data_IF_716835223707
#
_entry.id   IF_716835223707
#
_cell.length_a   1.000
_cell.length_b   1.000
_cell.length_c   1.000
_cell.angle_alpha   90.00
_cell.angle_beta   90.00
_cell.angle_gamma   90.00
#
_symmetry.space_group_name_H-M   'P 1'
#
loop_
_entity.id
_entity.type
_entity.pdbx_description
1 polymer ?
#
# COMPACT_ATOMS: atom_id res chain seq x y z
N UNK A 1 44.97 16.71 -4.09
CA UNK A 1 44.07 15.29 -3.02
C UNK A 1 42.16 16.13 -3.67
N UNK A 2 41.99 14.72 -4.74
CA UNK A 2 40.11 14.77 -4.85
C UNK A 2 39.57 14.49 -3.15
N UNK A 3 39.34 15.82 -3.16
CA UNK A 3 38.42 15.63 -1.62
C UNK A 3 36.92 14.25 -2.40
N UNK A 4 36.96 13.27 -2.07
CA UNK A 4 35.71 12.57 -1.99
C UNK A 4 34.81 12.61 -1.06
N UNK A 5 33.97 13.91 -1.60
CA UNK A 5 32.66 13.91 -1.15
C UNK A 5 31.95 12.84 -1.56
N UNK A 6 31.99 11.50 -0.09
CA UNK A 6 30.95 10.38 -0.40
C UNK A 6 29.84 11.61 -0.82
N UNK A 7 29.40 11.34 -2.02
CA UNK A 7 27.69 11.28 -2.57
C UNK A 7 26.91 10.53 -1.69
N UNK A 8 26.88 10.94 -0.43
CA UNK A 8 25.59 10.27 0.46
C UNK A 8 24.10 10.48 -0.20
N UNK A 9 23.75 9.07 -1.21
CA UNK A 9 22.93 8.83 -1.91
C UNK A 9 21.64 8.40 -0.61
N UNK A 10 20.79 9.71 -0.48
CA UNK A 10 19.48 9.96 -0.05
C UNK A 10 19.22 8.64 0.00
N UNK A 11 18.43 8.38 1.65
CA UNK A 11 17.62 6.81 1.50
C UNK A 11 16.38 6.97 0.83
N UNK A 12 15.72 8.09 0.28
CA UNK A 12 14.54 8.23 -0.47
C UNK A 12 15.04 8.80 -1.85
N UNK A 13 16.02 7.82 -2.69
CA UNK A 13 15.98 7.94 -4.04
C UNK A 13 15.11 7.95 -4.82
N UNK A 14 14.70 7.23 -4.93
CA UNK A 14 13.05 7.45 -5.67
C UNK A 14 12.43 8.42 -5.77
N UNK A 15 11.83 8.55 -4.16
CA UNK A 15 10.88 10.02 -3.90
C UNK A 15 11.59 11.53 -4.31
N UNK A 16 12.68 11.26 -4.16
CA UNK A 16 13.90 12.53 -4.21
C UNK A 16 14.01 12.79 -6.55
N UNK A 17 14.08 11.57 -7.04
CA UNK A 17 14.03 11.57 -8.53
C UNK A 17 12.25 12.33 -8.65
N UNK A 18 11.14 12.22 -7.68
CA UNK A 18 10.03 12.53 -8.07
C UNK A 18 9.75 13.69 -7.53
N UNK A 19 10.45 14.45 -6.30
CA UNK A 19 9.81 15.38 -5.80
C UNK A 19 10.27 16.80 -6.72
N UNK A 20 9.69 17.53 -6.46
CA UNK A 20 10.07 19.34 -6.77
C UNK A 20 10.10 19.75 -5.73
N UNK A 21 10.71 19.03 -4.41
CA UNK A 21 10.82 19.89 -3.21
C UNK A 21 9.30 20.37 -2.61
N UNK A 22 8.42 19.60 -2.99
CA UNK A 22 7.26 19.69 -2.00
C UNK A 22 6.61 18.30 -1.49
N UNK A 23 7.30 17.86 -2.34
CA UNK A 23 6.88 16.15 -1.28
C UNK A 23 7.37 16.04 0.27
N UNK A 24 6.40 15.78 1.36
CA UNK A 24 7.05 14.94 2.79
C UNK A 24 7.36 13.94 2.44
N UNK A 25 8.52 13.16 3.01
CA UNK A 25 9.34 12.12 2.92
C UNK A 25 8.47 11.53 4.68
N UNK A 26 7.75 10.78 4.29
CA UNK A 26 7.31 9.46 5.13
C UNK A 26 8.19 8.82 6.13
N UNK A 27 8.25 9.26 7.76
CA UNK A 27 8.77 8.36 8.76
C UNK A 27 8.91 7.11 8.26
N UNK A 28 10.13 6.29 8.82
CA UNK A 28 10.16 5.12 8.24
C UNK A 28 9.26 4.32 9.05
N UNK A 29 9.07 4.53 9.74
CA UNK A 29 7.42 3.73 10.91
C UNK A 29 6.41 3.72 10.15
N UNK A 30 6.11 4.83 9.38
CA UNK A 30 4.56 5.04 8.82
C UNK A 30 4.78 3.91 7.47
N UNK A 31 6.11 4.05 6.53
CA UNK A 31 6.66 2.99 5.61
C UNK A 31 6.38 1.55 5.77
N UNK A 32 6.79 1.12 7.03
CA UNK A 32 6.68 -0.20 7.29
C UNK A 32 5.11 -0.39 7.76
N UNK A 33 4.55 0.33 8.21
CA UNK A 33 2.78 0.07 8.56
C UNK A 33 2.20 -0.01 7.17
N UNK A 34 2.22 0.96 6.52
CA UNK A 34 2.10 0.67 4.76
C UNK A 34 2.41 -0.79 4.28
N UNK A 35 3.77 -1.00 3.98
CA UNK A 35 4.30 -1.90 3.80
C UNK A 35 3.76 -2.81 4.44
N UNK A 36 3.59 -3.54 5.64
CA UNK A 36 2.82 -4.45 6.46
C UNK A 36 1.94 -4.61 5.83
N UNK A 37 0.84 -3.29 5.58
CA UNK A 37 -0.64 -3.44 5.35
C UNK A 37 -0.72 -4.15 3.71
N UNK A 38 0.11 -3.59 3.12
CA UNK A 38 0.30 -4.21 1.67
C UNK A 38 0.23 -5.48 1.09
N UNK A 39 1.24 -6.26 2.12
CA UNK A 39 1.50 -7.58 2.52
C UNK A 39 0.41 -8.62 3.20
N UNK A 40 0.14 -7.83 4.18
CA UNK A 40 -1.22 -8.70 4.46
C UNK A 40 -2.40 -8.86 3.10
N UNK A 41 -2.49 -7.46 3.05
CA UNK A 41 -3.87 -7.76 1.79
C UNK A 41 -3.23 -8.65 0.43
N UNK A 42 -2.02 -8.80 0.18
CA UNK A 42 -1.90 -9.93 -1.05
C UNK A 42 -2.08 -11.17 -0.29
N UNK A 43 -1.53 -11.28 0.68
CA UNK A 43 -1.51 -12.34 1.46
C UNK A 43 -3.20 -12.56 1.16
N UNK A 44 -4.36 -12.38 1.51
CA UNK A 44 -5.73 -12.43 2.21
C UNK A 44 -5.92 -12.36 0.17
N UNK A 45 -5.71 -11.63 -0.67
CA UNK A 45 -5.70 -11.94 -1.95
C UNK A 45 -5.05 -13.17 -2.88
N UNK A 46 -4.36 -13.66 -2.00
CA UNK A 46 -3.70 -14.82 -2.30
C UNK A 46 -4.83 -16.22 -2.98
N UNK A 47 -4.23 -16.85 -3.92
CA UNK A 47 -5.62 -18.01 -4.01
C UNK A 47 -5.86 -19.04 -3.53
N UNK A 48 -5.54 -18.93 -1.99
CA UNK A 48 -5.75 -20.03 -1.21
C UNK A 48 -6.84 -18.63 -0.27
N UNK A 49 -7.03 -17.99 -0.37
CA UNK A 49 -7.75 -17.02 0.95
C UNK A 49 -8.84 -16.14 -0.07
N UNK A 50 -8.23 -15.84 -1.25
CA UNK A 50 -9.03 -14.78 -1.98
C UNK A 50 -10.65 -14.99 -2.32
N UNK A 51 -11.05 -16.55 -2.36
CA UNK A 51 -12.40 -16.72 -2.60
C UNK A 51 -12.83 -16.41 -0.55
N UNK A 52 -12.94 -16.51 0.06
CA UNK A 52 -12.97 -16.39 1.33
C UNK A 52 -12.95 -14.96 1.73
N UNK A 53 -12.06 -14.13 1.10
CA UNK A 53 -12.06 -12.58 1.60
C UNK A 53 -13.11 -11.88 0.73
N UNK A 54 -12.84 -12.50 -0.55
CA UNK A 54 -14.12 -11.86 -1.84
C UNK A 54 -15.80 -11.95 -1.31
N UNK A 55 -15.81 -13.05 -0.40
CA UNK A 55 -17.37 -13.18 0.27
C UNK A 55 -17.12 -12.53 1.35
N UNK A 56 -16.17 -11.82 2.00
CA UNK A 56 -16.72 -11.24 2.75
C UNK A 56 -17.31 -9.39 2.73
N UNK A 57 -18.56 -9.26 3.21
CA UNK A 57 -19.51 -8.26 2.83
C UNK A 57 -18.49 -6.68 3.46
N UNK A 58 -17.26 -7.14 4.56
CA UNK A 58 -16.58 -5.90 5.14
C UNK A 58 -15.02 -5.86 4.85
N UNK A 59 -14.83 -6.01 3.71
CA UNK A 59 -12.94 -6.43 3.65
C UNK A 59 -12.63 -5.43 4.20
N UNK A 60 -12.73 -3.96 4.54
CA UNK A 60 -12.08 -3.12 4.42
C UNK A 60 -12.05 -3.15 6.64
N UNK A 61 -13.18 -4.01 6.25
CA UNK A 61 -12.99 -4.02 8.38
C UNK A 61 -12.15 -5.17 8.90
N UNK A 62 -12.25 -6.13 8.00
CA UNK A 62 -11.24 -7.39 7.69
C UNK A 62 -9.64 -6.86 8.11
N UNK A 63 -9.28 -5.97 7.05
CA UNK A 63 -7.82 -5.98 7.12
C UNK A 63 -7.53 -4.30 7.57
N UNK A 64 -8.57 -4.00 8.27
CA UNK A 64 -8.46 -3.04 9.69
C UNK A 64 -8.17 -3.46 11.21
N UNK A 65 -8.95 -4.77 10.92
CA UNK A 65 -9.02 -5.68 12.30
C UNK A 65 -7.60 -6.36 12.40
N UNK A 66 -6.99 -6.63 11.54
CA UNK A 66 -5.63 -7.77 11.44
C UNK A 66 -4.73 -6.96 11.33
N UNK A 67 -4.72 -5.57 10.62
CA UNK A 67 -3.54 -4.82 11.20
C UNK A 67 -3.66 -4.41 12.63
N UNK A 68 -4.50 -3.97 12.68
CA UNK A 68 -4.79 -3.58 14.70
C UNK A 68 -4.18 -4.44 15.28
N UNK A 69 -4.92 -5.76 15.31
CA UNK A 69 -4.30 -6.92 15.74
C UNK A 69 -2.69 -6.60 15.96
N UNK A 70 -2.20 -6.68 14.71
CA UNK A 70 -0.90 -7.05 14.34
C UNK A 70 -0.01 -6.34 15.01
N UNK A 71 -0.16 -4.50 15.37
CA UNK A 71 0.18 -3.69 15.68
C UNK A 71 -0.01 -3.35 17.07
N UNK A 72 -1.19 -3.62 17.78
CA UNK A 72 -1.54 -4.09 18.74
C UNK A 72 -0.40 -4.78 19.96
N UNK A 73 0.66 -5.43 19.25
CA UNK A 73 1.77 -5.98 20.39
C UNK A 73 3.35 -5.45 19.73
N UNK A 74 3.10 -3.87 19.71
CA UNK A 74 4.42 -3.18 19.36
C UNK A 74 4.36 -2.19 20.79
N UNK A 75 5.42 -1.65 20.58
CA UNK A 75 6.10 -0.99 22.15
C UNK A 75 5.47 0.20 22.15
N UNK A 76 5.28 0.45 23.86
CA UNK A 76 4.57 1.70 24.07
C UNK A 76 5.33 3.04 23.88
N UNK A 77 4.52 3.54 22.44
CA UNK A 77 4.80 4.75 21.88
C UNK A 77 4.39 6.01 22.76
N UNK A 78 5.47 6.85 23.12
CA UNK A 78 5.17 8.23 23.57
C UNK A 78 4.42 8.97 22.93
N UNK A 79 3.36 9.72 23.73
CA UNK A 79 2.68 11.32 23.06
C UNK A 79 3.64 12.22 22.68
N UNK A 80 2.84 12.48 21.27
CA UNK A 80 4.10 13.36 20.82
C UNK A 80 3.67 15.01 21.09
N UNK A 81 4.81 15.48 20.46
CA UNK A 81 5.01 17.28 21.20
C UNK A 81 3.18 17.90 20.88
N UNK A 82 2.56 17.59 20.19
CA UNK A 82 1.61 18.15 19.90
C UNK A 82 0.06 17.69 20.97
N UNK A 83 0.80 16.52 21.70
CA UNK A 83 -0.62 15.18 22.91
C UNK A 83 -1.22 14.55 21.92
N UNK A 84 -0.73 14.27 20.33
CA UNK A 84 -1.46 12.60 19.79
C UNK A 84 -0.65 11.51 20.64
N UNK A 85 -1.94 10.99 20.65
CA UNK A 85 -1.63 9.27 21.23
C UNK A 85 -1.15 8.37 19.71
N UNK A 86 -0.23 7.95 20.03
CA UNK A 86 0.23 7.32 18.70
C UNK A 86 -0.31 6.10 18.13
N UNK A 87 -1.16 5.36 18.96
CA UNK A 87 -3.41 4.83 18.68
C UNK A 87 -3.90 5.76 17.66
N UNK A 88 -4.00 7.04 17.82
CA UNK A 88 -5.03 7.73 17.02
C UNK A 88 -4.36 8.21 15.48
N UNK A 89 -2.96 8.06 15.92
CA UNK A 89 -2.38 8.64 14.43
C UNK A 89 -2.68 7.77 14.10
N UNK A 90 -2.06 6.26 14.03
CA UNK A 90 -1.66 4.89 13.79
C UNK A 90 -2.98 4.19 12.96
N UNK A 91 -3.98 4.62 13.64
CA UNK A 91 -5.43 4.47 13.44
C UNK A 91 -5.94 4.95 12.08
N UNK A 92 -5.37 6.53 12.01
CA UNK A 92 -6.21 7.62 10.68
C UNK A 92 -4.97 6.78 9.70
N UNK A 93 -3.82 6.44 10.26
CA UNK A 93 -2.69 6.33 8.50
C UNK A 93 -3.37 4.71 7.89
N UNK A 94 -3.73 3.63 8.97
CA UNK A 94 -4.35 2.26 8.47
C UNK A 94 -5.40 2.63 7.73
N UNK A 95 -6.69 3.49 8.09
CA UNK A 95 -8.14 3.95 7.77
C UNK A 95 -7.77 4.53 5.90
N UNK A 96 -6.71 5.12 5.80
CA UNK A 96 -6.53 5.92 4.54
C UNK A 96 -5.31 4.84 3.61
N UNK A 97 -4.66 3.82 4.10
CA UNK A 97 -4.28 3.55 3.88
C UNK A 97 -4.90 1.74 3.67
N UNK A 98 -5.45 1.52 3.99
CA UNK A 98 -6.59 0.10 3.38
C UNK A 98 -7.40 0.64 2.72
N UNK A 99 -8.23 2.15 2.43
CA UNK A 99 -9.07 2.09 1.97
C UNK A 99 -8.37 2.23 0.23
N UNK A 100 -6.84 2.91 0.41
CA UNK A 100 -5.79 3.00 -1.14
C UNK A 100 -5.70 2.05 -1.60
N UNK A 101 -5.27 0.98 -0.35
CA UNK A 101 -5.29 0.10 -0.76
C UNK A 101 -5.86 -1.23 -1.84
N UNK A 102 -7.26 -1.05 -1.34
CA UNK A 102 -8.57 -2.14 -1.45
C UNK A 102 -8.40 -1.48 -2.80
N UNK A 103 -8.88 0.06 -3.11
CA UNK A 103 -9.34 0.55 -4.38
C UNK A 103 -8.25 0.42 -5.33
N UNK A 104 -7.04 0.67 -5.15
CA UNK A 104 -6.08 0.04 -6.07
C UNK A 104 -5.78 -1.54 -6.46
N UNK A 105 -6.11 -2.49 -5.66
CA UNK A 105 -6.53 -3.99 -5.76
C UNK A 105 -7.34 -4.13 -6.77
N UNK A 106 -8.97 -3.36 -6.50
CA UNK A 106 -10.22 -3.46 -7.70
C UNK A 106 -9.67 -2.91 -8.71
N UNK A 107 -9.00 -1.62 -9.25
CA UNK A 107 -8.66 -0.87 -10.39
C UNK A 107 -7.67 -1.58 -11.15
N UNK A 108 -6.30 -2.37 -10.53
CA UNK A 108 -5.31 -2.98 -11.40
C UNK A 108 -6.49 -4.60 -11.60
N UNK A 109 -7.23 -5.33 -10.97
CA UNK A 109 -7.79 -5.92 -11.52
C UNK A 109 -8.85 -5.95 -12.63
N UNK A 110 -9.44 -4.87 -12.36
CA UNK A 110 -10.38 -4.74 -13.31
C UNK A 110 -9.60 -3.77 -15.10
N UNK A 111 -8.39 -3.48 -14.52
CA UNK A 111 -7.64 -2.63 -15.68
C UNK A 111 -6.91 -4.22 -16.37
N UNK A 112 -6.47 -5.28 -15.65
CA UNK A 112 -6.02 -7.00 -16.50
C UNK A 112 -7.31 -7.53 -17.13
N UNK A 113 -8.49 -7.24 -16.35
CA UNK A 113 -9.61 -7.91 -17.16
C UNK A 113 -10.27 -6.90 -18.39
N UNK A 114 -10.01 -5.68 -18.51
CA UNK A 114 -10.38 -4.59 -19.35
C UNK A 114 -8.92 -5.32 -21.04
N UNK A 115 -8.00 -5.32 -20.31
CA UNK A 115 -7.04 -5.68 -21.16
C UNK A 115 -7.03 -7.04 -21.69
N UNK A 116 -7.04 -7.82 -21.04
CA UNK A 116 -8.09 -9.53 -21.99
C UNK A 116 -9.21 -9.41 -22.86
N UNK A 117 -10.10 -8.48 -22.50
CA UNK A 117 -10.97 -8.45 -23.13
C UNK A 117 -10.77 -7.99 -24.64
N UNK A 118 -9.99 -6.73 -24.23
CA UNK A 118 -9.15 -5.92 -25.80
C UNK A 118 -8.52 -6.91 -26.85
N UNK A 119 -7.82 -7.57 -25.84
CA UNK A 119 -6.63 -8.72 -26.88
C UNK A 119 -7.84 -9.50 -27.58
N UNK A 120 -8.87 -10.14 -26.72
CA UNK A 120 -9.65 -10.80 -27.27
C UNK A 120 -10.57 -10.80 -29.39
N UNK A 121 -10.44 -8.97 -28.70
CA UNK A 121 -11.83 -8.52 -29.63
C UNK A 121 -10.46 -8.34 -30.61
N UNK A 122 -9.38 -7.83 -30.98
CA UNK A 122 -8.55 -7.81 -31.93
C UNK A 122 -7.99 -9.30 -32.14
N UNK A 123 -8.28 -10.29 -31.48
CA UNK A 123 -8.20 -11.26 -31.83
C UNK A 123 -9.36 -12.21 -33.31
N UNK A 124 -10.98 -11.38 -32.69
CA UNK A 124 -12.09 -11.66 -33.77
C UNK A 124 -11.87 -10.98 -35.16
N UNK A 125 -11.31 -9.87 -34.95
CA UNK A 125 -11.07 -8.60 -35.92
C UNK A 125 -10.41 -9.15 -37.08
N UNK A 126 -9.26 -10.44 -36.56
CA UNK A 126 -7.93 -10.92 -37.51
C UNK A 126 -8.38 -11.77 -38.16
N UNK A 127 -9.41 -12.64 -37.67
CA UNK A 127 -9.41 -13.80 -38.38
C UNK A 127 -10.97 -13.73 -39.07
N UNK A 128 -11.70 -12.59 -39.70
CA UNK A 128 -12.78 -12.15 -40.17
C UNK A 128 -12.17 -11.81 -41.34
N UNK A 129 -10.91 -11.61 -41.90
CA UNK A 129 -10.20 -11.53 -43.13
C UNK A 129 -9.73 -12.60 -43.96
#
# INVERSE_FOLDING_TARGET
MITDRELQQSEHVLIDSMSRGGLKFSQPFVVNVVLGTKTVLEHLVSKEQERRFHAEAKQRMVLLSIMQFLLSDGEELDMCASGHHPDTVLKDILKQDVNMLLKNYVACRNDSVMKEKACTKQRKLLTLQ
#
